data_IF_984629680531
#
_entry.id   IF_984629680531
#
_cell.length_a   1.000
_cell.length_b   1.000
_cell.length_c   1.000
_cell.angle_alpha   90.00
_cell.angle_beta   90.00
_cell.angle_gamma   90.00
#
_symmetry.space_group_name_H-M   'P 1'
#
loop_
_entity.id
_entity.type
_entity.pdbx_description
1 polymer ?
#
# COMPACT_ATOMS: atom_id res chain seq x y z
N UNK A 1 24.99 -81.35 -19.74
CA UNK A 1 24.87 -82.78 -19.02
C UNK A 1 24.60 -82.18 -17.85
N UNK A 2 23.77 -82.17 -17.43
CA UNK A 2 23.88 -82.65 -15.36
C UNK A 2 24.26 -81.40 -14.71
N UNK A 3 23.80 -80.85 -13.32
CA UNK A 3 23.25 -80.76 -12.51
C UNK A 3 24.41 -81.18 -11.55
N UNK A 4 24.24 -80.02 -10.84
CA UNK A 4 24.44 -80.33 -8.85
C UNK A 4 23.89 -79.18 -8.64
N UNK A 5 22.54 -78.31 -8.22
CA UNK A 5 21.83 -78.26 -6.97
C UNK A 5 22.58 -77.80 -5.24
N UNK A 6 21.81 -76.87 -5.64
CA UNK A 6 21.34 -76.04 -4.19
C UNK A 6 20.10 -75.60 -3.95
N UNK A 7 19.69 -76.52 -3.07
CA UNK A 7 18.12 -75.93 -2.27
C UNK A 7 18.15 -75.01 -1.17
N UNK A 8 17.06 -74.32 -1.62
CA UNK A 8 16.52 -73.27 -0.08
C UNK A 8 15.01 -73.52 -0.66
N UNK A 9 14.54 -74.12 0.13
CA UNK A 9 12.73 -74.40 0.16
C UNK A 9 12.57 -73.69 1.32
N UNK A 10 11.80 -72.42 1.51
CA UNK A 10 10.70 -72.29 2.08
C UNK A 10 9.12 -71.47 1.99
N UNK A 11 8.66 -72.70 1.92
CA UNK A 11 7.17 -72.45 2.66
C UNK A 11 5.99 -71.27 2.26
N UNK A 12 5.10 -71.67 0.96
CA UNK A 12 3.82 -71.15 0.78
C UNK A 12 3.16 -71.23 2.49
N UNK A 13 2.86 -69.90 2.77
CA UNK A 13 1.26 -70.27 3.06
C UNK A 13 0.45 -69.11 2.69
N UNK A 14 -0.68 -69.99 1.74
CA UNK A 14 -1.75 -69.21 0.71
C UNK A 14 -2.42 -69.33 2.38
N UNK A 15 -3.28 -67.55 2.54
CA UNK A 15 -4.78 -67.34 2.72
C UNK A 15 -5.31 -66.67 1.54
N UNK A 16 -6.38 -67.28 1.41
CA UNK A 16 -7.27 -66.90 0.27
C UNK A 16 -8.05 -65.65 0.15
N UNK A 17 -8.72 -65.31 -0.39
CA UNK A 17 -10.02 -64.49 -0.48
C UNK A 17 -9.66 -62.96 -0.50
N UNK A 18 -9.63 -61.63 -0.79
CA UNK A 18 -10.92 -61.62 -1.79
C UNK A 18 -10.57 -60.54 -3.21
N UNK A 19 -11.24 -61.04 -4.29
CA UNK A 19 -11.06 -59.74 -5.60
C UNK A 19 -11.91 -58.38 -5.04
N UNK A 20 -11.52 -57.55 -4.62
CA UNK A 20 -12.31 -55.96 -4.58
C UNK A 20 -11.26 -55.35 -5.92
N UNK A 21 -12.39 -54.71 -6.58
CA UNK A 21 -11.85 -53.86 -7.80
C UNK A 21 -10.92 -53.12 -7.46
N UNK A 22 -10.38 -52.99 -8.35
CA UNK A 22 -9.31 -51.96 -8.54
C UNK A 22 -10.44 -50.31 -9.06
N UNK A 23 -10.58 -49.52 -8.07
CA UNK A 23 -11.57 -48.34 -7.92
C UNK A 23 -9.56 -47.86 -8.25
N UNK A 24 -9.27 -47.07 -9.34
CA UNK A 24 -9.10 -46.07 -9.51
C UNK A 24 -9.52 -44.64 -9.13
N UNK A 25 -9.13 -44.93 -7.56
CA UNK A 25 -8.98 -43.46 -6.89
C UNK A 25 -8.70 -42.28 -7.52
N UNK A 26 -9.38 -41.86 -8.71
CA UNK A 26 -8.91 -40.27 -9.00
C UNK A 26 -8.83 -39.25 -8.13
N UNK A 27 -7.42 -39.20 -7.81
CA UNK A 27 -7.22 -38.20 -6.52
C UNK A 27 -7.95 -37.01 -6.54
N UNK A 28 -8.79 -37.33 -5.08
CA UNK A 28 -9.77 -36.11 -4.79
C UNK A 28 -8.55 -35.13 -4.73
N UNK A 29 -8.20 -34.85 -5.26
CA UNK A 29 -7.58 -33.01 -4.89
C UNK A 29 -8.32 -32.24 -4.91
N UNK A 30 -8.82 -32.08 -3.99
CA UNK A 30 -10.00 -30.70 -3.71
C UNK A 30 -9.58 -29.75 -2.36
N UNK A 31 -9.94 -28.63 -3.04
CA UNK A 31 -9.53 -27.33 -2.08
C UNK A 31 -8.69 -26.71 -2.28
N UNK A 32 -8.45 -26.20 -3.10
CA UNK A 32 -7.64 -24.91 -2.94
C UNK A 32 -6.04 -24.91 -3.20
N UNK A 33 -6.22 -24.74 -4.70
CA UNK A 33 -4.84 -24.55 -5.71
C UNK A 33 -4.29 -23.61 -5.55
N UNK A 34 -5.38 -22.29 -5.20
CA UNK A 34 -4.80 -20.79 -4.90
C UNK A 34 -4.98 -20.87 -3.76
N UNK A 35 -3.81 -19.93 -3.03
CA UNK A 35 -3.48 -19.27 -1.87
C UNK A 35 -3.86 -17.60 -2.11
N UNK A 36 -4.21 -17.06 -0.98
CA UNK A 36 -4.34 -16.13 -0.36
C UNK A 36 -3.22 -15.16 -0.31
N UNK A 37 -2.25 -14.34 -0.69
CA UNK A 37 -1.36 -13.45 0.13
C UNK A 37 -1.59 -12.49 0.51
N UNK A 38 -2.53 -11.54 0.12
CA UNK A 38 -2.89 -10.16 0.32
C UNK A 38 -4.29 -10.16 0.22
N UNK A 39 -4.94 -9.12 1.22
CA UNK A 39 -5.85 -8.68 0.57
C UNK A 39 -6.12 -7.14 1.05
N UNK A 40 -6.69 -6.41 0.12
CA UNK A 40 -6.55 -5.04 0.43
C UNK A 40 -7.46 -4.20 -0.19
N UNK A 41 -7.80 -2.99 0.59
CA UNK A 41 -8.66 -2.07 -0.38
C UNK A 41 -7.83 -0.71 -1.16
N UNK A 42 -7.94 -0.25 -2.06
CA UNK A 42 -6.86 0.05 -2.98
C UNK A 42 -8.27 1.16 -3.21
N UNK A 43 -7.32 2.73 -3.72
CA UNK A 43 -8.24 3.34 -4.50
C UNK A 43 -7.51 3.81 -6.01
N UNK A 44 -7.31 3.08 -6.90
CA UNK A 44 -6.40 3.03 -8.19
C UNK A 44 -6.97 3.44 -9.26
N UNK A 45 -8.89 2.78 -9.48
CA UNK A 45 -9.46 2.38 -10.27
C UNK A 45 -11.06 3.28 -9.89
N UNK A 46 -11.61 3.23 -8.18
CA UNK A 46 -12.36 4.31 -7.80
C UNK A 46 -12.60 5.06 -6.64
N UNK A 47 -13.22 6.39 -6.70
CA UNK A 47 -12.87 6.89 -6.14
C UNK A 47 -13.60 6.25 -4.38
N UNK A 48 -14.39 5.49 -4.85
CA UNK A 48 -14.68 4.56 -3.08
C UNK A 48 -14.39 3.99 -2.60
N UNK A 49 -13.22 3.07 -3.87
CA UNK A 49 -12.17 2.04 -3.05
C UNK A 49 -12.50 1.15 -4.00
N UNK A 50 -11.95 0.07 -4.00
CA UNK A 50 -11.85 -1.39 -4.59
C UNK A 50 -11.31 -2.34 -3.96
N UNK A 51 -12.01 -3.55 -3.92
CA UNK A 51 -11.25 -5.06 -3.10
C UNK A 51 -10.27 -5.37 -4.30
N UNK A 52 -9.00 -5.34 -3.97
CA UNK A 52 -7.88 -6.10 -4.19
C UNK A 52 -7.36 -7.21 -3.74
N UNK A 53 -7.76 -8.47 -4.21
CA UNK A 53 -6.76 -9.88 -4.04
C UNK A 53 -5.53 -10.38 -4.29
N UNK A 54 -4.71 -10.16 -4.16
CA UNK A 54 -3.57 -11.09 -4.82
C UNK A 54 -3.17 -12.51 -4.48
N UNK A 55 -3.22 -13.49 -4.76
CA UNK A 55 -3.00 -14.75 -4.73
C UNK A 55 -2.39 -15.32 -5.61
N UNK A 56 -1.98 -17.07 -5.11
CA UNK A 56 -0.66 -17.62 -5.63
C UNK A 56 -1.29 -18.81 -6.41
N UNK A 57 -1.50 -19.38 -7.84
CA UNK A 57 -1.65 -20.91 -7.64
C UNK A 57 -0.68 -21.64 -7.46
N UNK A 58 -1.05 -22.35 -6.29
CA UNK A 58 0.41 -23.49 -5.82
C UNK A 58 1.12 -24.62 -7.01
N UNK A 59 0.13 -24.83 -7.95
CA UNK A 59 -0.21 -26.10 -8.93
C UNK A 59 0.94 -25.18 -10.15
N UNK A 60 0.19 -24.21 -10.87
CA UNK A 60 1.30 -23.68 -11.85
C UNK A 60 2.42 -22.50 -11.40
N UNK A 61 2.19 -22.09 -10.31
CA UNK A 61 3.15 -21.40 -9.84
C UNK A 61 2.77 -19.75 -10.46
N UNK A 62 1.60 -19.22 -11.03
CA UNK A 62 1.14 -18.09 -11.59
C UNK A 62 0.62 -17.12 -10.54
N UNK A 63 1.10 -15.90 -10.70
CA UNK A 63 0.30 -14.63 -9.67
C UNK A 63 -0.94 -14.22 -9.98
N UNK A 64 -2.01 -14.55 -9.29
CA UNK A 64 -3.53 -13.82 -9.82
C UNK A 64 -3.86 -12.39 -8.91
N UNK A 65 -3.91 -11.63 -9.92
CA UNK A 65 -4.68 -10.30 -8.91
C UNK A 65 -6.29 -10.10 -9.57
N UNK A 66 -7.20 -10.55 -8.34
CA UNK A 66 -8.64 -9.87 -8.22
C UNK A 66 -9.11 -8.33 -7.78
N UNK A 67 -9.81 -7.99 -8.67
CA UNK A 67 -10.34 -6.76 -8.42
C UNK A 67 -11.66 -6.43 -8.28
N UNK A 68 -12.54 -5.74 -7.36
CA UNK A 68 -14.03 -6.10 -7.32
C UNK A 68 -14.09 -4.44 -7.09
N UNK A 69 -14.76 -3.76 -7.90
CA UNK A 69 -15.24 -2.28 -7.84
C UNK A 69 -16.98 -2.28 -7.79
N UNK A 70 -17.46 -1.77 -6.62
CA UNK A 70 -18.65 -1.37 -6.72
C UNK A 70 -18.87 0.11 -6.86
N UNK A 71 -20.15 -0.16 -7.63
CA UNK A 71 -21.07 1.32 -7.74
C UNK A 71 -22.03 1.21 -8.10
N UNK A 72 -22.60 2.10 -8.25
CA UNK A 72 -24.48 2.30 -8.18
C UNK A 72 -25.15 1.72 -8.72
N UNK A 73 -24.49 1.66 -10.04
CA UNK A 73 -25.88 1.54 -10.80
C UNK A 73 -25.01 -0.22 -11.92
N UNK A 74 -23.85 -0.95 -11.02
CA UNK A 74 -22.81 -1.84 -11.98
C UNK A 74 -21.89 -2.16 -10.87
N UNK A 75 -20.91 -3.59 -11.44
CA UNK A 75 -19.68 -3.53 -10.92
C UNK A 75 -18.53 -4.21 -11.85
N UNK A 76 -17.41 -3.63 -11.88
CA UNK A 76 -16.66 -3.76 -12.41
C UNK A 76 -15.24 -4.81 -11.71
N UNK A 77 -15.44 -6.26 -12.28
CA UNK A 77 -14.35 -7.36 -11.47
C UNK A 77 -13.36 -7.94 -12.98
N UNK A 78 -12.04 -7.20 -12.48
CA UNK A 78 -11.00 -7.16 -12.97
C UNK A 78 -9.92 -8.81 -12.42
N UNK A 79 -9.75 -9.30 -12.97
CA UNK A 79 -8.78 -10.48 -13.12
C UNK A 79 -7.70 -10.87 -13.57
N UNK A 80 -6.55 -10.77 -13.63
CA UNK A 80 -4.83 -11.11 -13.88
C UNK A 80 -3.92 -12.15 -13.55
N UNK A 81 -3.61 -12.67 -14.64
CA UNK A 81 -2.49 -14.01 -14.39
C UNK A 81 -1.55 -13.45 -14.91
N UNK A 82 -0.70 -13.64 -14.29
CA UNK A 82 0.83 -13.45 -14.88
C UNK A 82 2.08 -14.09 -13.91
N UNK A 83 3.09 -14.48 -14.43
CA UNK A 83 4.43 -14.77 -13.87
C UNK A 83 5.68 -14.03 -14.49
N UNK A 84 5.98 -13.06 -13.81
CA UNK A 84 6.89 -12.04 -14.45
C UNK A 84 5.86 -10.97 -15.30
N UNK A 85 5.18 -12.04 -16.56
CA UNK A 85 4.98 -10.89 -17.45
C UNK A 85 3.66 -11.60 -16.99
N UNK A 86 2.38 -10.60 -17.84
CA UNK A 86 1.39 -10.29 -18.13
C UNK A 86 0.45 -12.03 -18.70
N UNK A 87 -0.28 -12.88 -18.39
CA UNK A 87 -0.64 -13.75 -19.40
C UNK A 87 -1.73 -13.75 -20.15
N UNK A 88 -2.87 -13.11 -19.12
CA UNK A 88 -4.29 -13.02 -19.11
C UNK A 88 -4.48 -11.83 -18.35
N UNK A 89 -5.46 -11.27 -18.76
CA UNK A 89 -6.06 -9.94 -18.28
C UNK A 89 -7.63 -9.97 -18.60
N UNK A 90 -8.57 -9.87 -17.68
CA UNK A 90 -9.57 -9.83 -18.61
C UNK A 90 -10.53 -8.67 -17.20
N UNK A 91 -11.92 -8.09 -17.68
CA UNK A 91 -12.88 -7.51 -17.58
C UNK A 91 -13.87 -7.23 -17.32
N UNK A 92 -14.51 -7.51 -16.33
CA UNK A 92 -16.26 -8.32 -16.42
C UNK A 92 -17.23 -7.25 -15.89
N UNK A 93 -17.82 -6.24 -17.20
CA UNK A 93 -18.60 -5.05 -16.10
C UNK A 93 -19.75 -5.76 -16.47
N UNK A 94 -21.06 -5.23 -15.39
CA UNK A 94 -21.97 -5.75 -14.73
C UNK A 94 -22.74 -5.06 -14.91
N UNK A 95 -24.10 -4.28 -15.30
CA UNK A 95 -25.04 -3.29 -15.03
C UNK A 95 -25.94 -3.97 -14.49
N UNK A 96 -26.55 -3.13 -13.52
CA UNK A 96 -27.72 -3.42 -12.88
C UNK A 96 -29.05 -2.87 -13.32
N UNK A 97 -30.07 -3.78 -13.16
CA UNK A 97 -31.64 -3.17 -13.34
C UNK A 97 -32.13 -1.93 -13.13
N UNK A 98 -31.89 -2.12 -11.48
CA UNK A 98 -32.06 -0.83 -10.81
C UNK A 98 -31.16 -0.40 -10.12
N UNK A 99 -30.60 0.53 -9.46
CA UNK A 99 -29.37 1.07 -8.75
C UNK A 99 -29.45 0.21 -7.39
N UNK A 100 -28.10 0.18 -6.30
CA UNK A 100 -28.09 -0.53 -5.19
C UNK A 100 -28.98 0.17 -3.91
N UNK A 101 -28.92 1.69 -4.74
CA UNK A 101 -29.81 1.97 -3.16
C UNK A 101 -31.41 1.94 -3.00
N UNK A 102 -31.95 1.94 -4.47
CA UNK A 102 -33.46 1.01 -5.06
C UNK A 102 -33.73 -0.13 -4.29
N UNK A 103 -32.62 -0.56 -4.40
CA UNK A 103 -32.80 -2.33 -4.10
C UNK A 103 -31.16 -3.02 -3.82
N UNK A 104 -31.23 -3.51 -2.54
CA UNK A 104 -29.40 -3.87 -2.20
C UNK A 104 -29.17 -4.96 -3.43
N UNK A 105 -29.68 -5.78 -3.39
CA UNK A 105 -29.60 -6.85 -4.41
C UNK A 105 -30.24 -7.38 -5.84
N UNK A 106 -29.69 -5.81 -6.69
CA UNK A 106 -30.20 -6.24 -8.13
C UNK A 106 -30.23 -6.54 -8.74
N UNK A 107 -30.90 -7.09 -9.68
CA UNK A 107 -30.78 -7.89 -10.88
C UNK A 107 -29.73 -7.77 -11.83
N UNK A 108 -29.32 -9.00 -12.09
CA UNK A 108 -27.96 -8.12 -13.34
C UNK A 108 -28.63 -8.00 -15.07
N UNK A 109 -28.70 -6.50 -15.25
CA UNK A 109 -29.64 -6.27 -16.85
C UNK A 109 -28.57 -6.87 -17.68
N UNK A 110 -27.18 -6.61 -17.33
CA UNK A 110 -25.89 -7.32 -18.75
C UNK A 110 -25.31 -7.10 -18.31
N UNK A 111 -24.08 -8.13 -19.04
CA UNK A 111 -22.97 -8.24 -18.71
C UNK A 111 -22.32 -8.92 -19.72
N UNK A 112 -20.85 -7.50 -19.93
CA UNK A 112 -20.15 -7.47 -20.85
C UNK A 112 -18.64 -8.26 -20.19
N UNK A 113 -18.16 -8.98 -21.16
CA UNK A 113 -16.98 -9.17 -20.46
C UNK A 113 -15.85 -9.33 -21.99
N UNK A 114 -14.88 -9.11 -21.40
CA UNK A 114 -12.97 -8.51 -22.14
C UNK A 114 -12.12 -8.50 -21.95
N UNK A 115 -11.17 -8.90 -22.70
CA UNK A 115 -10.18 -9.63 -22.45
C UNK A 115 -8.73 -8.72 -23.11
N UNK A 116 -7.75 -9.49 -22.97
CA UNK A 116 -6.66 -9.01 -24.04
C UNK A 116 -6.65 -9.17 -25.50
N UNK A 117 -7.02 -10.13 -26.05
CA UNK A 117 -7.89 -10.25 -27.26
C UNK A 117 -9.11 -9.71 -27.75
N UNK A 118 -9.84 -9.21 -27.05
CA UNK A 118 -10.93 -8.38 -27.19
C UNK A 118 -11.05 -6.89 -28.41
N UNK A 119 -9.90 -6.41 -28.26
CA UNK A 119 -9.41 -5.28 -29.11
C UNK A 119 -8.17 -4.85 -29.41
N UNK A 120 -7.67 -3.83 -29.76
CA UNK A 120 -6.55 -2.75 -29.41
C UNK A 120 -6.51 -2.09 -27.65
N UNK A 121 -7.63 -1.47 -28.02
CA UNK A 121 -7.90 -0.20 -26.91
C UNK A 121 -8.04 -1.10 -25.67
N UNK A 122 -8.65 -2.14 -25.57
CA UNK A 122 -9.14 -3.10 -24.51
C UNK A 122 -7.90 -3.79 -23.78
N UNK A 123 -7.13 -4.28 -25.18
CA UNK A 123 -5.59 -4.33 -24.44
C UNK A 123 -4.82 -3.27 -23.73
N UNK A 124 -4.60 -2.28 -24.32
CA UNK A 124 -4.02 -1.57 -23.57
C UNK A 124 -4.62 -1.15 -22.27
N UNK A 125 -5.86 -0.62 -22.39
CA UNK A 125 -6.90 0.03 -21.27
C UNK A 125 -6.42 -1.34 -20.11
N UNK A 126 -6.37 -2.90 -20.28
CA UNK A 126 -6.31 -3.88 -19.19
C UNK A 126 -4.49 -3.75 -18.99
N UNK A 127 -3.67 -3.71 -19.74
CA UNK A 127 -2.46 -3.63 -19.74
C UNK A 127 -2.14 -2.41 -18.43
N UNK A 128 -2.78 -1.04 -18.79
CA UNK A 128 -1.92 -0.19 -17.80
C UNK A 128 -2.87 -0.51 -16.50
N UNK A 129 -4.04 -0.69 -16.08
CA UNK A 129 -4.29 -1.57 -15.03
C UNK A 129 -3.56 -2.56 -14.62
N UNK A 130 -3.35 -3.41 -14.90
CA UNK A 130 -2.57 -4.33 -14.68
C UNK A 130 -0.57 -3.94 -14.17
N UNK A 131 -0.33 -2.46 -15.04
CA UNK A 131 1.09 -2.26 -14.70
C UNK A 131 0.38 -1.45 -13.07
N UNK A 132 -0.59 -0.66 -12.94
CA UNK A 132 -0.99 0.05 -11.75
C UNK A 132 -1.26 -0.54 -10.48
N UNK A 133 -1.72 -2.36 -10.39
CA UNK A 133 -1.92 -2.90 -9.31
C UNK A 133 -0.49 -3.57 -9.43
N UNK A 134 0.19 -4.12 -10.36
CA UNK A 134 1.77 -4.94 -10.33
C UNK A 134 2.88 -3.24 -9.59
N UNK A 135 3.01 -2.18 -9.37
CA UNK A 135 3.12 -1.50 -8.73
C UNK A 135 3.04 -0.93 -7.51
N UNK A 136 1.44 -1.47 -7.34
CA UNK A 136 1.53 -1.06 -5.94
C UNK A 136 1.46 -2.53 -5.42
N UNK A 137 1.17 -3.79 -5.81
CA UNK A 137 1.08 -5.07 -4.86
C UNK A 137 3.01 -5.51 -5.14
N UNK A 138 3.58 -5.13 -6.45
CA UNK A 138 4.88 -5.44 -6.62
C UNK A 138 5.89 -4.28 -6.74
N UNK A 139 5.46 -3.12 -6.04
CA UNK A 139 6.63 -2.26 -5.77
C UNK A 139 7.70 -3.21 -5.37
N UNK A 140 8.21 -3.79 -5.77
CA UNK A 140 9.74 -3.98 -6.00
C UNK A 140 10.43 -2.90 -5.64
N UNK A 141 10.80 -3.01 -3.77
CA UNK A 141 11.67 -1.91 -3.22
C UNK A 141 11.99 -1.30 -4.65
N UNK A 142 11.71 0.17 -4.20
CA UNK A 142 12.58 1.24 -4.72
C UNK A 142 13.28 1.51 -3.35
N UNK A 143 14.51 0.46 -3.73
CA UNK A 143 15.09 0.74 -2.27
C UNK A 143 15.53 1.82 -2.35
N UNK A 144 15.04 2.97 -1.75
CA UNK A 144 16.19 3.53 -0.51
C UNK A 144 17.05 2.65 -0.14
N UNK A 145 17.88 2.74 -0.53
CA UNK A 145 19.11 1.68 -0.26
C UNK A 145 18.91 1.08 0.98
N UNK A 146 18.87 -0.37 1.17
CA UNK A 146 18.81 -1.33 2.20
C UNK A 146 19.46 -0.71 2.94
N UNK A 147 18.70 0.15 4.20
CA UNK A 147 19.40 0.62 5.40
C UNK A 147 18.34 0.23 6.50
N UNK A 148 18.52 -0.86 6.90
CA UNK A 148 17.54 -1.04 7.82
C UNK A 148 17.51 0.19 9.24
N UNK A 149 16.87 1.48 8.87
CA UNK A 149 16.57 1.89 9.62
C UNK A 149 15.16 1.58 10.82
N UNK A 150 15.50 1.78 11.91
CA UNK A 150 14.53 1.95 13.15
C UNK A 150 14.63 3.27 13.73
N UNK A 151 13.12 3.48 14.04
CA UNK A 151 13.45 4.64 15.24
C UNK A 151 12.75 4.61 16.54
N UNK A 152 13.19 4.92 17.44
CA UNK A 152 12.63 4.67 18.73
C UNK A 152 12.80 6.14 19.50
N UNK A 153 11.19 6.37 20.12
CA UNK A 153 11.13 7.67 21.07
C UNK A 153 11.37 7.63 22.21
N UNK A 154 11.83 8.30 22.90
CA UNK A 154 12.13 8.21 24.07
C UNK A 154 11.84 9.75 24.88
N UNK A 155 11.09 10.25 25.92
CA UNK A 155 10.89 11.26 26.72
C UNK A 155 12.20 11.72 27.52
N UNK A 156 13.08 12.85 27.26
CA UNK A 156 14.08 12.77 28.20
C UNK A 156 13.34 14.07 28.85
N UNK A 157 12.69 15.15 28.92
CA UNK A 157 12.09 15.86 30.50
C UNK A 157 10.30 16.09 29.63
N UNK A 158 10.10 16.57 30.67
CA UNK A 158 8.42 16.66 31.19
C UNK A 158 8.16 18.27 31.89
N UNK A 159 6.94 18.74 31.53
CA UNK A 159 7.05 20.24 32.43
C UNK A 159 5.90 20.05 33.87
N UNK A 160 5.15 20.63 34.54
CA UNK A 160 4.80 20.26 35.20
C UNK A 160 3.29 19.60 35.49
N UNK A 161 2.75 20.09 34.11
CA UNK A 161 1.69 18.45 34.11
C UNK A 161 1.98 17.06 33.74
N UNK A 162 3.52 16.67 33.82
CA UNK A 162 3.44 15.81 33.52
C UNK A 162 3.91 15.23 32.02
N UNK A 163 3.68 16.80 31.01
CA UNK A 163 3.52 16.35 29.26
C UNK A 163 5.02 16.47 28.72
N UNK A 164 5.41 15.48 27.95
CA UNK A 164 6.54 16.07 26.98
C UNK A 164 7.27 17.35 27.00
N UNK A 165 8.28 17.63 27.22
CA UNK A 165 8.81 18.75 26.88
C UNK A 165 10.22 18.58 25.62
N UNK A 166 10.61 17.61 25.56
CA UNK A 166 12.16 17.32 25.11
C UNK A 166 11.52 15.62 24.91
N UNK A 167 11.74 15.54 24.08
CA UNK A 167 12.42 13.66 23.49
C UNK A 167 13.56 13.41 22.65
N UNK A 168 13.81 12.36 22.86
CA UNK A 168 15.07 11.95 21.71
C UNK A 168 14.33 10.76 20.79
N UNK A 169 14.55 11.04 19.70
CA UNK A 169 14.86 10.36 18.58
C UNK A 169 15.84 9.56 18.27
N UNK A 170 15.84 8.57 18.75
CA UNK A 170 17.02 7.22 18.27
C UNK A 170 17.08 6.50 16.74
N UNK A 171 17.62 7.31 16.66
CA UNK A 171 18.08 6.69 14.83
C UNK A 171 19.11 5.13 15.15
N UNK A 172 18.45 4.27 14.77
CA UNK A 172 19.06 3.02 14.65
C UNK A 172 19.32 2.24 12.95
N UNK A 173 20.54 1.80 12.74
CA UNK A 173 20.51 1.36 11.32
C UNK A 173 21.45 -0.62 11.58
N UNK A 174 20.83 -0.93 11.26
CA UNK A 174 21.00 -2.52 11.78
C UNK A 174 21.15 -2.67 13.16
N UNK A 175 20.41 -2.28 13.76
CA UNK A 175 20.10 -2.17 15.43
C UNK A 175 21.51 -1.64 16.13
N UNK A 176 21.90 -0.97 15.31
CA UNK A 176 23.14 -0.07 15.90
C UNK A 176 22.77 1.53 16.13
N UNK A 177 22.60 2.22 17.32
CA UNK A 177 22.37 3.59 16.93
C UNK A 177 23.57 4.25 16.45
N UNK A 178 23.13 4.90 15.24
CA UNK A 178 24.04 5.88 14.65
C UNK A 178 23.77 7.72 14.76
N UNK A 179 22.39 8.06 15.11
CA UNK A 179 21.88 9.15 14.94
C UNK A 179 21.02 9.45 16.59
N UNK A 180 21.77 10.44 17.86
CA UNK A 180 20.19 10.64 18.12
C UNK A 180 19.98 12.40 18.06
N UNK A 181 18.64 12.53 18.11
CA UNK A 181 18.16 14.00 17.79
C UNK A 181 16.97 14.50 19.16
N UNK A 182 17.63 15.36 19.60
CA UNK A 182 16.84 16.51 20.79
C UNK A 182 15.45 16.84 20.01
N UNK A 183 14.77 16.84 20.09
CA UNK A 183 13.63 17.38 20.06
C UNK A 183 12.26 18.30 20.42
N UNK A 184 11.90 19.42 20.29
CA UNK A 184 10.97 20.25 21.36
C UNK A 184 9.85 20.99 20.63
N UNK A 185 8.60 20.05 20.72
CA UNK A 185 7.47 20.43 19.51
C UNK A 185 6.76 21.29 20.15
N UNK A 186 6.12 21.93 19.66
CA UNK A 186 5.39 23.32 20.51
C UNK A 186 3.56 22.76 21.27
N UNK A 187 3.45 22.23 20.63
CA UNK A 187 1.95 21.24 20.82
C UNK A 187 2.50 19.90 21.00
N UNK A 188 1.29 19.29 21.92
CA UNK A 188 1.34 18.14 22.70
C UNK A 188 -0.37 17.05 22.69
N UNK A 189 -0.52 15.80 21.85
CA UNK A 189 -0.80 15.04 22.21
C UNK A 189 -0.36 13.46 22.41
N UNK A 190 -0.11 13.13 23.64
CA UNK A 190 0.76 11.67 23.65
C UNK A 190 -0.23 10.61 23.40
N UNK A 191 -0.71 10.58 22.10
CA UNK A 191 -0.93 8.87 21.58
C UNK A 191 0.41 8.23 20.79
N UNK A 192 0.55 7.16 21.32
CA UNK A 192 1.36 5.92 20.30
C UNK A 192 2.11 6.58 19.22
N UNK A 193 3.75 6.90 19.63
CA UNK A 193 4.51 7.40 18.67
C UNK A 193 5.27 6.17 17.88
N UNK A 194 4.57 5.54 17.26
CA UNK A 194 4.68 4.58 16.47
C UNK A 194 5.08 5.04 15.00
N UNK A 195 6.48 5.24 14.18
CA UNK A 195 6.51 5.35 13.28
C UNK A 195 5.60 4.49 12.14
N UNK A 196 4.69 5.78 10.86
CA UNK A 196 3.67 5.28 10.08
C UNK A 196 4.58 5.39 8.59
N UNK A 197 4.96 4.25 7.86
CA UNK A 197 5.54 4.75 6.46
C UNK A 197 4.42 5.07 5.77
N UNK A 198 4.38 6.14 4.78
CA UNK A 198 3.25 6.94 4.08
C UNK A 198 3.06 5.66 3.06
N UNK A 199 3.99 5.13 2.18
CA UNK A 199 4.13 4.52 1.22
C UNK A 199 3.95 3.20 1.15
N UNK A 200 3.75 2.45 2.52
CA UNK A 200 3.76 1.39 2.47
C UNK A 200 2.21 1.04 3.70
N UNK A 201 1.72 1.88 3.90
CA UNK A 201 -0.05 1.79 4.36
C UNK A 201 -0.54 1.34 3.51
N UNK A 202 -1.62 0.30 3.21
CA UNK A 202 -2.89 0.29 2.94
C UNK A 202 -3.70 1.09 2.71
N UNK A 203 -3.62 1.75 3.45
CA UNK A 203 -4.25 3.18 3.38
C UNK A 203 -3.61 4.67 3.03
N UNK A 204 -4.24 5.03 2.04
CA UNK A 204 -3.83 6.72 1.96
C UNK A 204 -4.12 7.74 3.30
N UNK A 205 -3.38 7.93 3.73
CA UNK A 205 -2.82 8.75 4.94
C UNK A 205 -3.61 10.59 4.69
N UNK A 206 -4.87 10.14 5.27
CA UNK A 206 -5.08 11.83 5.22
C UNK A 206 -4.97 12.40 6.77
N UNK A 207 -4.11 13.02 6.71
CA UNK A 207 -3.47 14.05 7.92
C UNK A 207 -4.36 15.04 7.83
N UNK A 208 -5.03 15.64 8.87
CA UNK A 208 -6.07 16.56 8.87
C UNK A 208 -6.42 16.71 10.22
N UNK A 209 -7.42 17.87 10.86
CA UNK A 209 -8.06 18.27 11.93
C UNK A 209 -8.20 16.82 12.65
N UNK A 210 -8.96 16.05 11.99
CA UNK A 210 -9.76 15.10 12.55
C UNK A 210 -9.06 13.72 12.69
N UNK A 211 -8.04 13.53 12.09
CA UNK A 211 -6.86 12.33 12.35
C UNK A 211 -5.61 12.90 11.54
N UNK A 212 -4.84 12.73 12.71
CA UNK A 212 -3.07 12.97 12.08
C UNK A 212 -2.03 12.03 12.74
N UNK A 213 -1.21 11.58 12.66
CA UNK A 213 0.00 10.81 13.01
C UNK A 213 1.09 11.21 13.75
N UNK A 214 1.76 11.18 14.67
CA UNK A 214 2.89 11.85 15.35
C UNK A 214 4.07 11.60 14.73
N UNK A 215 4.19 10.68 14.17
CA UNK A 215 5.89 10.21 13.20
C UNK A 215 5.63 9.35 11.53
N UNK A 216 5.62 10.17 11.14
CA UNK A 216 5.30 9.80 9.39
C UNK A 216 7.11 9.68 8.77
N UNK A 217 7.19 8.73 7.96
CA UNK A 217 8.07 8.39 7.50
C UNK A 217 7.68 8.11 5.71
N UNK A 218 8.07 9.17 4.90
CA UNK A 218 8.16 9.27 3.45
C UNK A 218 9.71 9.55 3.13
N UNK A 219 9.55 9.83 1.46
CA UNK A 219 10.47 10.32 0.61
C UNK A 219 10.28 11.92 0.01
N UNK A 220 9.95 12.57 1.01
CA UNK A 220 9.32 14.26 1.03
C UNK A 220 10.36 15.07 -0.52
N UNK A 221 11.48 14.60 -0.50
CA UNK A 221 12.58 15.57 -1.39
C UNK A 221 12.66 14.75 -2.62
N UNK A 222 12.50 14.03 -3.05
CA UNK A 222 11.98 13.06 -3.82
C UNK A 222 13.31 12.22 -4.15
N UNK A 223 14.40 12.00 -3.40
CA UNK A 223 16.23 11.92 -3.56
C UNK A 223 16.11 10.46 -3.26
N UNK A 224 14.74 9.57 -3.55
CA UNK A 224 14.68 7.77 -2.76
C UNK A 224 15.51 7.72 -1.30
N UNK A 225 15.90 8.48 -0.74
CA UNK A 225 16.23 8.23 0.61
C UNK A 225 14.85 8.41 1.72
N UNK A 226 14.94 7.72 2.76
CA UNK A 226 13.87 7.95 3.80
C UNK A 226 13.86 9.19 4.58
N UNK A 227 13.19 9.89 4.49
CA UNK A 227 13.09 10.97 5.25
C UNK A 227 11.71 10.84 6.52
N UNK A 228 11.23 11.62 7.06
CA UNK A 228 10.35 11.29 8.40
C UNK A 228 10.22 12.97 8.36
N UNK A 229 9.15 12.76 9.11
CA UNK A 229 8.00 14.24 9.32
C UNK A 229 7.43 14.01 10.82
N UNK A 230 7.57 14.74 11.96
CA UNK A 230 7.49 14.75 13.20
C UNK A 230 6.31 15.58 13.44
N UNK A 231 5.34 15.33 15.03
CA UNK A 231 4.41 15.97 14.87
C UNK A 231 4.69 17.41 15.81
N UNK A 232 4.79 18.52 15.36
CA UNK A 232 5.01 19.85 16.14
C UNK A 232 4.62 20.91 16.79
N UNK A 233 2.91 20.98 16.11
CA UNK A 233 2.10 20.99 16.82
C UNK A 233 0.63 21.14 16.13
N UNK A 234 -0.46 20.79 16.82
CA UNK A 234 -1.61 20.86 16.60
C UNK A 234 -2.30 21.64 15.27
N UNK A 235 -1.71 22.78 15.28
CA UNK A 235 -1.87 24.04 14.59
C UNK A 235 -3.61 24.53 14.35
N UNK A 236 -4.08 24.31 14.99
CA UNK A 236 -5.32 24.84 15.47
C UNK A 236 -6.80 24.73 14.04
N UNK A 237 -7.16 25.44 14.10
CA UNK A 237 -8.10 25.41 12.77
C UNK A 237 -7.93 24.93 11.41
N UNK A 238 -5.91 24.94 11.27
CA UNK A 238 -5.53 24.86 10.21
C UNK A 238 -4.89 23.69 10.13
N UNK A 239 -4.90 22.54 11.24
CA UNK A 239 -4.58 21.10 11.41
C UNK A 239 -3.33 20.73 11.63
N UNK A 240 -2.71 19.57 11.92
CA UNK A 240 -1.12 19.74 12.31
C UNK A 240 -0.16 19.72 11.50
N UNK A 241 0.56 20.51 12.16
CA UNK A 241 2.23 20.95 11.86
C UNK A 241 3.39 20.18 11.82
N UNK A 242 4.12 20.04 11.10
CA UNK A 242 5.40 18.96 11.24
C UNK A 242 6.36 19.62 10.89
N UNK A 243 7.49 19.04 11.82
CA UNK A 243 9.17 19.24 11.70
C UNK A 243 9.44 18.10 11.19
N UNK A 244 10.31 18.42 9.98
CA UNK A 244 10.84 17.76 8.39
C UNK A 244 12.41 17.28 8.79
N UNK A 245 13.05 16.21 8.54
CA UNK A 245 14.25 15.74 8.51
C UNK A 245 14.78 15.09 7.55
N UNK A 246 15.10 15.77 6.57
CA UNK A 246 16.01 15.11 5.34
C UNK A 246 17.48 13.52 5.90
N UNK A 247 17.27 12.53 5.27
CA UNK A 247 18.30 11.95 5.31
C UNK A 247 19.57 12.24 4.13
N UNK A 248 20.55 12.10 4.35
CA UNK A 248 21.59 12.30 3.85
C UNK A 248 22.04 10.94 3.51
N UNK A 249 23.02 10.99 2.31
CA UNK A 249 24.00 10.08 1.60
C UNK A 249 24.77 9.28 2.74
N UNK A 250 24.71 9.65 3.66
CA UNK A 250 25.77 9.00 4.96
C UNK A 250 24.59 8.07 5.86
N UNK A 251 23.43 8.77 5.48
CA UNK A 251 22.34 8.05 6.92
C UNK A 251 22.12 8.70 7.81
N UNK A 252 22.11 10.50 7.90
CA UNK A 252 22.05 11.24 8.90
C UNK A 252 20.70 12.20 8.45
N UNK A 253 20.05 12.34 9.96
CA UNK A 253 19.16 12.94 9.38
C UNK A 253 19.37 14.43 9.95
N UNK A 254 18.68 15.36 9.25
CA UNK A 254 18.86 17.04 9.06
C UNK A 254 17.74 17.66 8.88
N UNK A 255 17.40 18.81 9.26
CA UNK A 255 16.40 19.74 9.04
C UNK A 255 16.49 20.43 8.10
N UNK A 256 15.96 20.31 6.94
CA UNK A 256 16.03 20.82 5.50
C UNK A 256 15.97 22.56 6.09
N UNK A 257 17.22 23.02 5.22
CA UNK A 257 16.75 24.46 5.15
C UNK A 257 15.57 25.13 4.48
N UNK A 258 15.63 24.70 3.13
CA UNK A 258 14.69 25.24 1.70
C UNK A 258 13.56 24.49 2.14
N UNK A 259 13.27 24.06 2.61
CA UNK A 259 12.34 23.15 2.51
C UNK A 259 10.79 23.94 2.62
N UNK A 260 9.71 24.11 1.98
CA UNK A 260 8.90 25.05 2.01
C UNK A 260 7.91 24.72 3.16
N UNK A 261 7.80 23.36 4.03
CA UNK A 261 6.56 23.13 4.52
C UNK A 261 7.31 22.55 6.11
N UNK A 262 8.20 22.96 6.14
CA UNK A 262 9.03 22.80 7.37
C UNK A 262 8.45 23.35 8.49
N UNK A 263 8.20 23.09 9.38
CA UNK A 263 6.86 23.57 10.80
C UNK A 263 5.79 23.85 9.97
N UNK A 264 5.38 23.54 9.28
CA UNK A 264 4.11 23.76 8.44
C UNK A 264 3.07 22.34 8.17
N UNK A 265 2.16 21.97 7.15
CA UNK A 265 1.04 21.65 7.36
C UNK A 265 1.61 20.13 6.46
N UNK A 266 1.12 18.62 6.93
CA UNK A 266 1.43 17.67 5.89
C UNK A 266 1.19 17.98 4.62
N UNK A 267 1.10 17.36 3.52
CA UNK A 267 1.15 17.24 1.95
C UNK A 267 -0.38 15.92 1.55
N UNK A 268 -0.67 16.79 1.31
CA UNK A 268 -2.46 16.59 1.19
C UNK A 268 -2.35 15.53 -0.07
N UNK A 269 -0.87 15.59 -0.90
CA UNK A 269 -0.74 14.88 -2.13
C UNK A 269 0.89 14.88 -2.61
N UNK A 270 1.70 13.87 -2.28
CA UNK A 270 2.93 13.51 -2.93
C UNK A 270 2.84 12.95 -4.29
N UNK A 271 3.42 13.40 -4.95
CA UNK A 271 3.62 12.76 -6.52
C UNK A 271 4.91 12.83 -6.94
N UNK A 272 5.48 11.72 -7.14
CA UNK A 272 7.02 11.62 -7.10
C UNK A 272 7.15 11.55 -8.43
N UNK A 273 6.25 11.36 -9.70
CA UNK A 273 6.37 11.85 -10.44
C UNK A 273 6.79 12.74 -11.36
N UNK A 274 6.46 14.03 -10.68
CA UNK A 274 6.52 15.51 -11.25
C UNK A 274 7.28 15.74 -10.00
N UNK A 275 7.08 15.52 -9.15
CA UNK A 275 8.46 16.05 -7.66
C UNK A 275 7.63 17.00 -7.22
N UNK A 276 6.08 16.78 -7.30
CA UNK A 276 5.23 17.61 -6.34
C UNK A 276 5.07 17.80 -4.88
N UNK A 277 4.80 18.54 -4.22
CA UNK A 277 4.01 18.43 -3.25
C UNK A 277 2.51 19.18 -3.08
N UNK A 278 1.39 18.80 -2.71
CA UNK A 278 0.28 19.69 -2.66
C UNK A 278 -0.15 19.74 -1.32
N UNK A 279 -0.44 21.31 -0.39
CA UNK A 279 -0.81 21.63 0.66
C UNK A 279 -2.68 22.08 0.07
N UNK A 280 -3.64 21.47 1.08
CA UNK A 280 -4.62 22.44 1.21
C UNK A 280 -5.26 22.48 2.22
N UNK A 281 -5.65 23.67 2.85
CA UNK A 281 -6.36 24.21 4.27
C UNK A 281 -7.09 24.93 3.65
N UNK A 282 -7.78 25.46 5.11
CA UNK A 282 -8.57 26.88 5.37
C UNK A 282 -8.28 28.34 5.15
N UNK A 283 -8.42 29.23 4.61
CA UNK A 283 -8.34 30.50 4.87
C UNK A 283 -9.46 31.43 5.25
N UNK A 284 -9.29 31.70 6.71
CA UNK A 284 -10.16 32.43 7.42
C UNK A 284 -11.90 31.49 7.22
N UNK A 285 -12.83 31.60 7.25
CA UNK A 285 -13.82 31.41 7.44
C UNK A 285 -14.77 30.33 6.54
N UNK A 286 -14.13 31.00 5.19
CA UNK A 286 -15.28 30.19 3.88
C UNK A 286 -14.09 30.27 2.64
N UNK A 287 -13.08 30.50 2.72
CA UNK A 287 -11.99 29.89 1.52
C UNK A 287 -11.24 28.54 1.99
N UNK A 288 -10.57 28.12 0.57
CA UNK A 288 -9.73 26.63 1.25
C UNK A 288 -8.74 27.47 0.05
N UNK A 289 -7.29 27.70 0.61
CA UNK A 289 -6.27 27.48 -0.36
C UNK A 289 -5.37 26.22 -0.56
N UNK A 290 -5.22 25.65 -1.91
CA UNK A 290 -4.24 24.96 -2.63
C UNK A 290 -3.01 25.41 -2.97
N UNK A 291 -1.98 25.11 -2.94
CA UNK A 291 -0.80 25.26 -3.23
C UNK A 291 0.09 24.12 -3.28
N UNK A 292 0.63 24.14 -4.45
CA UNK A 292 1.27 23.26 -4.98
C UNK A 292 2.92 23.46 -5.57
N UNK A 293 3.89 22.84 -4.64
CA UNK A 293 5.40 23.31 -4.80
C UNK A 293 6.19 21.54 -5.17
N UNK A 294 7.39 22.41 -6.69
CA UNK A 294 7.77 21.32 -6.74
C UNK A 294 8.99 21.64 -6.93
N UNK A 295 9.84 20.49 -6.82
CA UNK A 295 11.06 20.71 -6.53
C UNK A 295 12.09 20.48 -7.66
N UNK A 296 12.30 21.32 -8.19
CA UNK A 296 13.26 21.76 -9.63
C UNK A 296 14.57 22.13 -9.76
N UNK A 297 16.13 21.33 -10.18
CA UNK A 297 17.27 21.96 -9.60
C UNK A 297 17.63 21.80 -8.13
N UNK A 298 16.88 20.87 -7.43
CA UNK A 298 17.32 20.97 -6.06
C UNK A 298 16.91 22.05 -5.33
N UNK A 299 15.86 23.01 -5.77
CA UNK A 299 15.45 23.65 -5.65
C UNK A 299 13.40 23.96 -5.35
N UNK A 300 12.88 24.39 -4.25
CA UNK A 300 11.54 24.06 -4.09
C UNK A 300 11.09 25.34 -4.93
N UNK A 301 9.75 25.31 -4.94
CA UNK A 301 9.59 26.71 -5.83
C UNK A 301 8.31 26.49 -5.99
N UNK A 302 7.23 27.33 -5.65
CA UNK A 302 5.39 27.29 -5.57
C UNK A 302 5.08 27.53 -7.24
N UNK A 303 4.71 26.59 -7.68
CA UNK A 303 4.19 26.27 -9.29
C UNK A 303 2.31 26.73 -9.59
N UNK A 304 1.86 26.80 -8.02
CA UNK A 304 0.29 27.36 -8.60
C UNK A 304 0.36 27.49 -7.12
N UNK A 305 -0.91 28.42 -6.87
CA UNK A 305 -1.91 28.65 -5.18
C UNK A 305 -2.91 28.94 -5.89
N UNK A 306 -4.11 28.47 -5.49
CA UNK A 306 -5.23 28.80 -5.96
C UNK A 306 -6.61 29.42 -4.74
N UNK A 307 -7.31 29.95 -4.47
CA UNK A 307 -8.14 30.10 -3.27
C UNK A 307 -9.64 30.09 -3.73
N UNK A 308 -10.05 28.96 -3.17
CA UNK A 308 -11.80 28.50 -3.73
C UNK A 308 -12.76 28.74 -2.72
N UNK A 309 -13.30 29.25 -2.87
CA UNK A 309 -14.67 29.32 -2.02
C UNK A 309 -15.54 27.77 -1.37
N UNK A 310 -15.47 27.95 0.46
CA UNK A 310 -15.70 26.36 0.54
C UNK A 310 -17.31 26.66 -0.11
N UNK A 311 -17.63 25.42 -0.86
CA UNK A 311 -18.86 25.19 -0.98
C UNK A 311 -19.96 25.20 0.25
N UNK A 312 -20.83 25.80 0.41
CA UNK A 312 -21.88 26.41 1.28
C UNK A 312 -22.95 24.33 0.63
N UNK A 313 -22.59 23.49 0.74
CA UNK A 313 -23.33 22.53 1.07
C UNK A 313 -24.86 22.90 1.42
#
# INVERSE_FOLDING_TARGET
>A
MKNILSFFIIALTIIACSKEKLDFNENKINKNSVELIKDSTLFVNSSEGEEVKFSINKMTKDSIIESEIFGETGKLIYKFTFNKELKTGECTTLKYEEPIYVNPNPKIKSQIKENLLTSPQTKDGLQKIFKNYSKILFNKKISSQNLNYSFSISILEKDTDNKPTVINIEIKQNDKIVQNIKYNPSFWSYNDFKPIDYFNTSLQLQEGIESYHNFITADFNFDNLEDFAILYDSGGNGGPVYSYYFQNKKGEFKKPQDFPLNEGPFPKEINKKDNTLTISGPIGCCKIETTIFQLKNSKWKTISSKQENMNKE
#
